data_IF_844450821438
#
_entry.id   IF_844450821438
#
_cell.length_a   1.000
_cell.length_b   1.000
_cell.length_c   1.000
_cell.angle_alpha   90.00
_cell.angle_beta   90.00
_cell.angle_gamma   90.00
#
_symmetry.space_group_name_H-M   'P 1'
#
loop_
_entity.id
_entity.type
_entity.pdbx_description
1 polymer ?
#
# COMPACT_ATOMS: atom_id res chain seq x y z
N UNK A 1 -13.81 -46.86 -96.89
CA UNK A 1 -13.90 -47.21 -95.67
C UNK A 1 -12.86 -46.82 -94.76
N UNK A 2 -13.01 -45.98 -94.05
CA UNK A 2 -12.17 -45.46 -92.54
C UNK A 2 -12.58 -44.56 -91.54
N UNK A 3 -13.20 -45.58 -90.11
CA UNK A 3 -14.01 -44.64 -89.46
C UNK A 3 -12.84 -43.91 -88.31
N UNK A 4 -13.10 -42.81 -88.36
CA UNK A 4 -12.35 -41.38 -87.55
C UNK A 4 -12.99 -42.12 -85.67
N UNK A 5 -12.24 -42.42 -84.83
CA UNK A 5 -12.55 -42.12 -83.30
C UNK A 5 -12.57 -40.83 -82.70
N UNK A 6 -13.09 -39.72 -82.86
CA UNK A 6 -12.75 -38.68 -81.83
C UNK A 6 -12.49 -38.88 -80.38
N UNK A 7 -11.82 -38.50 -79.84
CA UNK A 7 -11.24 -38.79 -78.29
C UNK A 7 -11.58 -37.19 -77.94
N UNK A 8 -12.19 -37.64 -76.43
CA UNK A 8 -12.65 -36.42 -75.62
C UNK A 8 -11.96 -36.33 -74.57
N UNK A 9 -10.75 -35.07 -74.36
CA UNK A 9 -10.49 -34.65 -73.03
C UNK A 9 -11.20 -34.52 -72.14
N UNK A 10 -10.86 -35.35 -70.85
CA UNK A 10 -11.95 -34.86 -69.57
C UNK A 10 -11.09 -34.04 -68.69
N UNK A 11 -10.72 -32.71 -68.76
CA UNK A 11 -9.98 -32.17 -67.76
C UNK A 11 -10.67 -32.36 -66.55
N UNK A 12 -9.99 -32.82 -65.62
CA UNK A 12 -10.10 -33.23 -64.20
C UNK A 12 -10.21 -31.88 -63.62
N UNK A 13 -10.07 -30.93 -62.88
CA UNK A 13 -10.32 -29.40 -62.38
C UNK A 13 -10.08 -30.17 -60.83
N UNK A 14 -8.93 -30.35 -60.12
CA UNK A 14 -8.70 -30.69 -58.91
C UNK A 14 -8.68 -29.64 -57.78
N UNK A 15 -9.85 -29.10 -56.97
CA UNK A 15 -10.21 -28.68 -56.15
C UNK A 15 -9.71 -28.72 -54.79
N UNK A 16 -8.57 -27.91 -54.87
CA UNK A 16 -7.80 -28.11 -53.72
C UNK A 16 -8.10 -27.19 -52.48
N UNK A 17 -9.23 -27.76 -51.85
CA UNK A 17 -10.07 -26.87 -50.51
C UNK A 17 -8.13 -27.10 -49.35
N UNK A 18 -7.83 -25.37 -49.47
CA UNK A 18 -7.23 -25.08 -48.42
C UNK A 18 -8.13 -24.87 -46.62
N UNK A 19 -8.01 -26.29 -46.16
CA UNK A 19 -8.19 -26.07 -44.93
C UNK A 19 -7.43 -25.35 -44.13
N UNK A 20 -7.69 -23.76 -44.24
CA UNK A 20 -6.98 -22.96 -42.98
C UNK A 20 -7.44 -23.28 -41.42
N UNK A 21 -6.36 -24.40 -40.99
CA UNK A 21 -6.53 -24.31 -39.92
C UNK A 21 -6.31 -23.22 -38.99
N UNK A 22 -7.26 -22.96 -38.42
CA UNK A 22 -7.39 -21.83 -37.32
C UNK A 22 -7.02 -22.22 -35.64
N UNK A 23 -5.24 -21.85 -36.05
CA UNK A 23 -4.66 -22.09 -34.12
C UNK A 23 -5.69 -21.08 -33.17
N UNK A 24 -6.51 -21.92 -32.59
CA UNK A 24 -7.06 -21.58 -31.02
C UNK A 24 -5.88 -21.25 -30.72
N UNK A 25 -5.28 -20.30 -30.35
CA UNK A 25 -4.40 -19.51 -28.91
C UNK A 25 -5.04 -20.34 -28.12
N UNK A 26 -4.13 -21.17 -27.44
CA UNK A 26 -4.64 -21.35 -26.64
C UNK A 26 -4.30 -20.06 -25.26
N UNK A 27 -5.25 -19.35 -24.76
CA UNK A 27 -5.19 -18.36 -23.84
C UNK A 27 -4.60 -18.79 -23.05
N UNK A 28 -3.25 -18.24 -22.73
CA UNK A 28 -2.31 -18.23 -21.54
C UNK A 28 -3.03 -18.29 -20.60
N UNK A 29 -2.93 -19.61 -19.59
CA UNK A 29 -3.60 -19.23 -17.70
C UNK A 29 -3.19 -18.41 -17.60
N UNK A 30 -4.47 -17.53 -16.76
CA UNK A 30 -4.01 -16.62 -16.15
C UNK A 30 -3.10 -16.60 -14.79
N UNK A 31 -1.89 -16.17 -14.29
CA UNK A 31 -1.31 -15.79 -13.24
C UNK A 31 -1.48 -15.42 -11.88
N UNK A 32 -2.03 -16.06 -10.88
CA UNK A 32 -2.51 -15.81 -9.91
C UNK A 32 -1.37 -14.65 -9.21
N UNK A 33 -1.67 -13.97 -8.67
CA UNK A 33 -0.77 -13.12 -7.77
C UNK A 33 -1.20 -12.61 -6.53
N UNK A 34 -0.79 -12.58 -5.40
CA UNK A 34 -1.60 -12.05 -4.18
C UNK A 34 -0.63 -11.04 -3.47
N UNK A 35 -1.79 -10.03 -3.09
CA UNK A 35 -0.94 -8.81 -2.77
C UNK A 35 -1.58 -8.65 -1.03
N UNK A 36 -0.96 -8.56 -0.05
CA UNK A 36 -1.19 -8.28 1.20
C UNK A 36 -1.54 -6.71 1.58
N UNK A 37 -2.71 -5.90 2.50
CA UNK A 37 -2.72 -4.92 2.41
C UNK A 37 -3.20 -4.99 3.91
N UNK A 38 -3.31 -3.58 4.67
CA UNK A 38 -3.77 -4.05 5.84
C UNK A 38 -5.06 -2.68 5.92
N UNK A 39 -6.53 -3.45 5.95
CA UNK A 39 -7.00 -2.65 6.02
C UNK A 39 -7.91 -2.93 4.85
N UNK A 40 -9.36 -2.23 4.91
CA UNK A 40 -10.52 -2.43 3.56
C UNK A 40 -10.39 -1.36 2.54
N UNK A 41 -10.13 -0.17 2.92
CA UNK A 41 -9.49 0.57 1.84
C UNK A 41 -8.45 0.71 0.68
N UNK A 42 -8.23 -0.57 1.16
CA UNK A 42 -7.38 -1.01 -0.16
C UNK A 42 -8.05 -1.57 -1.61
N UNK A 43 -9.20 -1.99 -0.77
CA UNK A 43 -9.76 -2.81 -2.16
C UNK A 43 -10.30 -1.48 -3.04
N UNK A 44 -10.49 -0.32 -2.84
CA UNK A 44 -10.66 0.66 -3.30
C UNK A 44 -9.66 1.09 -4.58
N UNK A 45 -8.53 1.34 -3.84
CA UNK A 45 -6.99 1.76 -3.98
C UNK A 45 -6.48 0.61 -5.06
N UNK A 46 -6.92 -0.54 -5.02
CA UNK A 46 -5.89 -1.69 -6.43
C UNK A 46 -7.46 -1.83 -7.17
N UNK A 47 -8.43 -1.81 -7.09
CA UNK A 47 -9.72 -1.37 -8.19
C UNK A 47 -9.29 -1.48 -9.30
N UNK A 48 -8.85 -0.25 -9.80
CA UNK A 48 -8.07 -0.17 -10.97
C UNK A 48 -6.86 -0.64 -11.79
N UNK A 49 -5.89 -1.30 -10.86
CA UNK A 49 -4.85 -1.81 -11.05
C UNK A 49 -5.48 -3.34 -11.21
N UNK A 50 -6.17 -3.93 -10.44
CA UNK A 50 -6.80 -5.17 -10.68
C UNK A 50 -7.71 -5.22 -11.89
N UNK A 51 -8.20 -4.39 -12.16
CA UNK A 51 -9.13 -4.17 -13.71
C UNK A 51 -8.06 -4.37 -14.96
N UNK A 52 -6.78 -3.51 -14.59
CA UNK A 52 -5.55 -3.74 -16.25
C UNK A 52 -5.01 -4.77 -16.05
N UNK A 53 -4.68 -5.33 -14.46
CA UNK A 53 -4.07 -6.28 -14.95
C UNK A 53 -4.58 -7.57 -15.19
N UNK A 54 -6.16 -8.08 -15.02
CA UNK A 54 -6.41 -8.89 -15.78
C UNK A 54 -6.87 -8.91 -17.04
N UNK A 55 -6.59 -7.38 -18.19
CA UNK A 55 -6.57 -7.56 -19.40
C UNK A 55 -5.43 -8.45 -20.07
N UNK A 56 -4.39 -8.37 -18.87
CA UNK A 56 -2.73 -9.01 -19.09
C UNK A 56 -2.80 -10.13 -19.18
N UNK A 57 -4.22 -10.91 -18.39
CA UNK A 57 -3.66 -12.18 -17.46
C UNK A 57 -3.02 -12.45 -16.52
N UNK A 58 -3.26 -11.22 -15.43
CA UNK A 58 -2.52 -11.48 -14.42
C UNK A 58 -3.91 -11.58 -13.23
N UNK A 59 -4.08 -12.32 -12.68
CA UNK A 59 -5.23 -12.27 -11.26
C UNK A 59 -4.71 -11.91 -10.52
N UNK A 60 -4.59 -10.91 -9.49
CA UNK A 60 -4.46 -10.00 -8.66
C UNK A 60 -5.26 -9.93 -7.18
N UNK A 61 -4.90 -10.67 -6.47
CA UNK A 61 -5.79 -10.95 -5.33
C UNK A 61 -5.00 -10.21 -4.00
N UNK A 62 -6.19 -9.64 -3.22
CA UNK A 62 -6.03 -8.72 -2.26
C UNK A 62 -6.07 -9.68 -1.59
N UNK A 63 -5.06 -9.74 -0.52
CA UNK A 63 -4.96 -10.73 1.06
C UNK A 63 -5.51 -9.55 1.90
N UNK A 64 -6.59 -8.86 2.94
CA UNK A 64 -6.14 -8.21 4.01
C UNK A 64 -5.94 -8.90 4.67
N UNK A 65 -5.28 -7.97 6.01
CA UNK A 65 -4.43 -8.00 7.37
C UNK A 65 -5.26 -6.79 8.37
N UNK A 66 -5.22 -7.46 9.57
CA UNK A 66 -5.79 -6.40 10.19
C UNK A 66 -4.88 -5.85 11.59
N UNK A 67 -3.93 -5.96 11.10
CA UNK A 67 -2.22 -5.15 11.71
C UNK A 67 -1.26 -5.56 10.67
N UNK A 68 -0.22 -4.57 11.72
CA UNK A 68 0.86 -4.26 10.91
C UNK A 68 2.55 -5.26 10.88
N UNK A 69 1.81 -6.46 11.94
CA UNK A 69 2.98 -7.23 12.41
C UNK A 69 2.98 -8.38 11.41
N UNK A 70 1.59 -8.79 11.10
CA UNK A 70 1.77 -10.19 10.29
C UNK A 70 1.89 -10.01 8.76
N UNK A 71 1.85 -9.15 7.79
CA UNK A 71 2.08 -8.90 6.46
C UNK A 71 3.31 -9.23 5.92
N UNK A 72 4.48 -8.75 6.66
CA UNK A 72 5.97 -8.58 6.22
C UNK A 72 6.71 -10.66 6.80
N UNK A 73 5.92 -11.16 7.49
CA UNK A 73 5.98 -12.26 7.95
C UNK A 73 5.39 -13.16 6.76
N UNK A 74 3.88 -12.98 6.15
CA UNK A 74 3.27 -13.70 5.20
C UNK A 74 3.88 -13.67 4.10
N UNK A 75 4.65 -12.28 3.74
CA UNK A 75 5.44 -12.21 2.75
C UNK A 75 6.61 -13.08 2.56
N UNK A 76 7.70 -13.15 3.77
CA UNK A 76 8.84 -13.68 4.01
C UNK A 76 8.83 -15.45 3.86
N UNK A 77 7.48 -15.81 4.24
CA UNK A 77 7.02 -17.31 4.18
C UNK A 77 6.51 -17.67 2.59
N UNK A 78 6.19 -16.78 1.62
CA UNK A 78 5.33 -17.02 0.87
C UNK A 78 4.58 -16.81 0.97
N UNK A 79 3.18 -17.10 1.97
CA UNK A 79 1.97 -17.36 1.87
C UNK A 79 1.36 -16.23 0.66
N UNK A 80 1.82 -15.21 0.51
CA UNK A 80 1.54 -13.43 -0.14
C UNK A 80 2.99 -13.87 -1.06
N UNK A 81 3.05 -13.16 -1.96
CA UNK A 81 3.99 -12.65 -3.65
C UNK A 81 4.24 -10.93 -3.06
N UNK A 82 3.62 -10.55 -2.66
CA UNK A 82 3.69 -9.44 -2.55
C UNK A 82 3.05 -8.45 -1.39
N UNK A 83 3.32 -7.29 -0.89
CA UNK A 83 2.72 -6.29 0.21
C UNK A 83 2.58 -4.71 -0.16
N UNK A 84 1.88 -4.19 0.29
CA UNK A 84 1.35 -2.60 -0.15
C UNK A 84 0.82 -2.22 0.85
N UNK A 85 1.39 -2.13 1.86
CA UNK A 85 0.56 -0.94 3.43
C UNK A 85 1.44 -0.78 4.47
N UNK A 86 2.95 -0.24 3.99
CA UNK A 86 3.76 -0.02 5.23
C UNK A 86 4.38 1.23 4.17
N UNK A 87 5.20 1.51 4.96
CA UNK A 87 6.10 3.02 4.68
C UNK A 87 7.55 2.52 4.64
N UNK A 88 8.42 3.27 4.03
CA UNK A 88 9.61 2.52 3.81
C UNK A 88 10.82 2.26 4.98
N UNK A 89 10.64 3.50 6.16
CA UNK A 89 11.39 3.28 7.29
C UNK A 89 10.99 1.91 8.14
N UNK A 90 9.21 1.90 7.76
CA UNK A 90 8.59 0.69 8.74
C UNK A 90 9.18 -0.57 8.23
N UNK A 91 9.28 -0.76 6.83
CA UNK A 91 10.37 -1.91 5.82
C UNK A 91 11.49 -2.17 6.55
N UNK A 92 12.31 -1.45 6.81
CA UNK A 92 13.81 -1.49 6.92
C UNK A 92 13.86 -1.66 8.47
N UNK A 93 12.90 -0.79 9.45
CA UNK A 93 13.23 -1.31 10.83
C UNK A 93 12.35 -2.91 11.11
N UNK A 94 11.47 -3.73 10.44
CA UNK A 94 11.10 -4.59 10.60
C UNK A 94 11.43 -5.79 9.56
N UNK A 95 12.41 -5.27 8.74
CA UNK A 95 13.31 -6.21 7.87
C UNK A 95 14.11 -6.51 8.63
N UNK A 96 14.88 -5.58 9.23
CA UNK A 96 16.33 -5.39 9.94
C UNK A 96 15.97 -6.37 11.31
N UNK A 97 14.83 -5.94 11.72
CA UNK A 97 14.90 -6.85 13.47
C UNK A 97 14.32 -8.09 13.34
N UNK A 98 14.15 -8.82 12.06
CA UNK A 98 13.36 -10.10 11.94
C UNK A 98 14.17 -10.90 10.97
N UNK A 99 15.18 -9.90 10.33
CA UNK A 99 15.57 -10.69 9.22
C UNK A 99 15.05 -11.30 8.03
N UNK A 100 14.11 -10.42 7.25
CA UNK A 100 13.26 -10.75 6.13
C UNK A 100 14.31 -10.26 5.25
N UNK A 101 14.09 -11.08 3.65
CA UNK A 101 14.75 -10.58 2.57
C UNK A 101 13.53 -10.35 1.89
N UNK A 102 12.86 -9.00 2.30
CA UNK A 102 12.01 -8.36 1.89
C UNK A 102 12.62 -6.93 1.53
N UNK A 103 12.41 -6.02 0.16
CA UNK A 103 12.80 -5.42 -0.90
C UNK A 103 11.67 -4.90 -0.97
N UNK A 104 11.68 -3.38 -1.47
CA UNK A 104 10.46 -2.34 -2.33
C UNK A 104 11.05 -2.60 -2.99
N UNK A 105 9.66 -2.79 -4.03
CA UNK A 105 9.73 -2.41 -5.56
C UNK A 105 9.19 -1.17 -6.40
N UNK A 106 8.37 -0.63 -5.63
CA UNK A 106 7.81 0.66 -5.92
C UNK A 106 7.02 1.48 -5.17
N UNK A 107 6.98 2.54 -5.05
CA UNK A 107 6.55 3.65 -4.51
C UNK A 107 5.17 3.80 -4.70
N UNK A 108 4.13 4.08 -3.88
CA UNK A 108 2.87 4.17 -3.91
C UNK A 108 2.04 5.83 -3.27
N UNK A 109 2.13 6.15 -2.30
CA UNK A 109 1.70 7.38 -1.95
C UNK A 109 2.06 7.46 -0.38
N UNK A 110 2.18 8.67 0.07
CA UNK A 110 1.91 9.16 1.60
C UNK A 110 0.69 9.14 2.01
N UNK A 111 0.27 9.12 3.50
CA UNK A 111 -0.85 9.01 4.40
C UNK A 111 -0.73 9.81 5.38
N UNK A 112 -1.49 11.06 5.83
CA UNK A 112 -1.27 11.49 6.92
C UNK A 112 -1.32 10.62 8.32
N UNK A 113 -0.58 10.80 9.34
CA UNK A 113 -1.05 10.37 11.00
C UNK A 113 -1.48 11.69 11.44
N UNK A 114 -2.52 11.95 11.60
CA UNK A 114 -3.14 12.96 12.22
C UNK A 114 -3.15 12.49 14.17
N UNK A 115 -3.58 13.76 14.46
CA UNK A 115 -4.17 13.56 16.04
C UNK A 115 -5.48 13.89 16.07
N UNK A 116 -6.29 13.38 16.73
CA UNK A 116 -7.91 13.62 16.92
C UNK A 116 -8.21 13.27 18.09
N UNK A 117 -9.54 14.16 18.50
CA UNK A 117 -9.79 13.63 19.69
C UNK A 117 -11.74 13.81 19.27
N UNK A 118 -12.11 13.04 19.86
CA UNK A 118 -13.96 13.05 19.97
C UNK A 118 -14.31 14.00 21.35
N UNK A 119 -13.38 14.65 22.46
CA UNK A 119 -13.83 15.33 23.66
C UNK A 119 -13.72 16.87 22.97
N UNK A 120 -12.76 17.04 22.68
CA UNK A 120 -12.16 18.77 21.66
C UNK A 120 -12.00 18.78 20.73
N UNK A 121 -12.14 20.19 20.09
CA UNK A 121 -11.74 21.02 19.19
C UNK A 121 -10.40 21.31 18.59
N UNK A 122 -9.78 21.96 19.49
CA UNK A 122 -8.38 21.86 18.85
C UNK A 122 -6.61 21.57 20.53
N UNK A 123 -5.99 21.46 19.82
CA UNK A 123 -5.16 21.19 20.71
C UNK A 123 -4.84 22.05 21.84
N UNK A 124 -4.99 23.22 21.61
CA UNK A 124 -5.68 24.14 22.40
C UNK A 124 -6.36 24.12 24.05
N UNK A 125 -7.26 23.37 23.47
CA UNK A 125 -8.35 22.91 24.77
C UNK A 125 -8.00 21.25 25.24
N UNK A 126 -7.00 20.94 24.88
CA UNK A 126 -6.72 19.48 25.56
C UNK A 126 -6.10 20.53 27.05
N UNK A 127 -6.49 19.61 27.88
CA UNK A 127 -6.04 19.97 29.50
C UNK A 127 -5.10 19.47 29.86
N UNK A 128 -4.12 20.08 31.45
CA UNK A 128 -3.28 19.89 31.73
C UNK A 128 -3.53 18.15 32.28
N UNK A 129 -2.25 17.02 31.88
CA UNK A 129 -2.33 15.75 32.50
C UNK A 129 -3.64 15.13 31.54
N UNK A 130 -4.12 15.75 29.95
CA UNK A 130 -4.62 14.97 29.24
C UNK A 130 -3.68 13.35 28.58
N UNK A 131 -4.60 12.89 28.45
CA UNK A 131 -4.10 11.35 27.80
C UNK A 131 -4.53 11.09 25.95
N UNK A 132 -3.33 11.25 25.81
CA UNK A 132 -2.85 10.72 24.62
C UNK A 132 -2.76 9.54 24.26
N UNK A 133 -3.59 8.77 22.94
CA UNK A 133 -2.87 7.11 22.74
C UNK A 133 -2.16 7.47 21.24
N UNK A 134 -1.23 6.88 21.10
CA UNK A 134 0.23 6.79 20.07
C UNK A 134 0.32 5.42 19.47
N UNK A 135 1.03 4.99 18.38
CA UNK A 135 1.33 3.67 18.15
C UNK A 135 2.45 3.14 18.64
N UNK A 136 2.71 2.06 18.88
CA UNK A 136 3.51 1.78 19.66
C UNK A 136 4.79 0.58 19.26
N UNK A 137 4.87 0.97 17.45
CA UNK A 137 5.77 0.01 16.86
C UNK A 137 6.85 1.36 16.76
N UNK A 138 8.12 1.18 16.79
CA UNK A 138 9.08 1.89 16.73
C UNK A 138 8.92 3.38 15.97
N UNK A 139 8.70 3.06 14.36
CA UNK A 139 8.48 3.80 13.18
C UNK A 139 6.93 4.73 13.86
N UNK A 140 6.12 4.31 13.86
CA UNK A 140 4.64 4.84 13.52
C UNK A 140 4.66 5.82 15.42
N UNK A 141 5.14 4.97 16.31
CA UNK A 141 5.33 5.63 17.14
C UNK A 141 6.27 7.11 17.63
N UNK A 142 7.67 6.86 16.25
CA UNK A 142 8.50 8.12 16.39
C UNK A 142 8.04 9.08 15.85
N UNK A 143 7.41 8.53 14.77
CA UNK A 143 6.54 9.36 13.81
C UNK A 143 5.21 10.81 14.48
N UNK A 144 4.78 9.61 15.62
CA UNK A 144 3.21 10.56 16.68
C UNK A 144 3.98 11.74 17.71
N UNK A 145 5.06 10.93 18.33
CA UNK A 145 5.76 12.16 19.27
C UNK A 145 6.15 13.26 18.27
N UNK A 146 6.74 12.98 17.00
CA UNK A 146 7.27 14.41 15.78
C UNK A 146 6.25 15.18 15.82
N UNK A 147 5.12 14.69 15.77
CA UNK A 147 3.56 15.46 15.17
C UNK A 147 2.91 15.70 16.50
N UNK A 148 3.10 15.01 18.13
CA UNK A 148 2.91 15.85 18.92
C UNK A 148 3.44 17.12 19.34
N UNK A 149 5.52 17.06 18.55
CA UNK A 149 6.25 18.02 19.07
C UNK A 149 5.44 18.91 17.77
N UNK A 150 5.39 19.30 16.89
CA UNK A 150 4.85 20.04 15.61
C UNK A 150 3.50 20.51 16.85
N UNK A 151 2.94 19.45 17.22
CA UNK A 151 1.86 20.46 17.46
C UNK A 151 1.66 21.18 18.74
N UNK A 152 2.94 21.59 19.08
CA UNK A 152 3.78 21.87 20.35
C UNK A 152 2.81 21.66 21.80
N UNK A 153 3.15 20.24 21.87
CA UNK A 153 2.17 19.84 23.10
C UNK A 153 3.52 19.29 23.98
N UNK A 154 5.03 19.21 23.29
CA UNK A 154 5.78 18.60 23.71
C UNK A 154 7.14 19.17 23.22
N UNK A 155 8.22 19.10 23.57
CA UNK A 155 9.82 19.27 23.15
C UNK A 155 10.27 18.16 22.98
N UNK A 156 11.38 18.08 22.37
CA UNK A 156 12.06 16.95 21.63
C UNK A 156 13.53 17.43 22.06
N UNK A 157 14.57 16.40 22.33
CA UNK A 157 16.10 16.31 22.85
C UNK A 157 16.06 16.60 21.03
N UNK A 158 17.59 17.83 20.91
CA UNK A 158 18.00 18.01 19.66
C UNK A 158 18.73 17.17 18.95
N UNK A 159 18.51 16.07 19.52
CA UNK A 159 19.69 14.84 18.71
C UNK A 159 18.64 13.38 18.60
N UNK A 160 17.57 13.82 18.97
CA UNK A 160 16.26 12.18 19.14
C UNK A 160 16.29 11.92 17.97
N UNK A 161 17.12 12.16 16.94
CA UNK A 161 17.03 10.97 15.67
C UNK A 161 15.37 11.18 14.78
N UNK A 162 15.61 10.06 14.04
CA UNK A 162 14.05 10.01 13.44
C UNK A 162 13.44 9.46 13.88
N UNK A 163 13.23 8.42 14.80
CA UNK A 163 13.06 7.72 15.42
C UNK A 163 12.43 8.15 16.77
N UNK A 164 12.01 8.95 17.47
CA UNK A 164 12.10 9.25 18.47
C UNK A 164 11.24 8.55 19.59
N UNK A 165 11.82 8.06 20.95
CA UNK A 165 10.62 7.84 21.81
C UNK A 165 10.08 8.84 22.83
N UNK A 166 9.16 8.57 23.58
CA UNK A 166 8.74 9.19 25.25
C UNK A 166 10.02 9.42 25.79
N UNK A 167 11.15 8.49 25.76
CA UNK A 167 12.26 9.10 26.55
C UNK A 167 13.19 10.29 25.93
N UNK A 168 12.76 10.68 25.02
CA UNK A 168 13.91 12.07 24.04
C UNK A 168 12.33 13.11 24.12
N UNK A 169 11.45 13.28 25.19
CA UNK A 169 10.84 14.06 25.30
C UNK A 169 11.21 15.02 26.88
N UNK A 170 11.86 16.23 26.38
CA UNK A 170 12.71 17.01 27.29
C UNK A 170 12.16 18.06 27.93
N UNK A 171 10.58 18.79 27.09
CA UNK A 171 9.94 19.42 28.23
C UNK A 171 8.18 18.93 27.45
N UNK A 172 7.24 18.91 28.78
CA UNK A 172 6.02 18.65 28.24
C UNK A 172 4.43 19.59 29.38
N UNK A 173 4.67 20.83 28.73
CA UNK A 173 4.22 21.69 29.32
C UNK A 173 2.94 21.60 30.14
N UNK A 174 2.05 20.58 29.40
CA UNK A 174 0.53 20.38 30.11
C UNK A 174 0.75 18.97 30.88
N UNK A 175 1.78 18.70 30.83
CA UNK A 175 1.81 17.00 31.37
C UNK A 175 0.98 16.19 30.79
N UNK A 176 1.00 16.02 29.38
CA UNK A 176 0.07 15.12 28.62
C UNK A 176 0.91 13.48 28.67
N UNK A 177 -0.03 12.70 28.92
CA UNK A 177 -0.23 11.50 29.13
C UNK A 177 -0.04 10.40 28.04
N UNK A 178 1.24 9.96 27.41
CA UNK A 178 1.53 9.08 26.43
C UNK A 178 1.24 7.84 26.65
N UNK A 179 0.47 7.27 26.18
CA UNK A 179 -0.03 5.62 25.92
C UNK A 179 0.17 4.69 24.56
N UNK A 180 0.90 4.21 24.65
CA UNK A 180 1.39 3.47 23.61
C UNK A 180 0.74 2.58 23.30
N UNK A 181 -0.33 1.82 22.16
CA UNK A 181 -1.19 1.15 21.42
C UNK A 181 -0.97 0.60 20.41
N UNK A 182 -1.12 -0.53 20.77
CA UNK A 182 -1.26 -1.47 18.47
C UNK A 182 -1.66 -0.73 18.24
N UNK A 183 -1.45 -0.36 16.59
CA UNK A 183 -1.86 0.82 16.09
C UNK A 183 -3.46 0.70 15.47
N UNK A 184 -4.05 -0.54 15.52
CA UNK A 184 -5.11 -0.90 14.95
C UNK A 184 -6.61 -0.99 16.03
N UNK A 185 -5.66 -1.08 17.11
CA UNK A 185 -6.70 -0.58 18.80
C UNK A 185 -7.00 0.99 18.83
N UNK A 186 -5.94 1.75 18.22
CA UNK A 186 -6.38 3.47 19.28
C UNK A 186 -8.00 3.99 18.24
N UNK A 187 -8.51 3.69 17.25
CA UNK A 187 -9.82 4.27 16.63
C UNK A 187 -10.52 3.97 17.60
N UNK A 188 -10.87 2.38 17.93
CA UNK A 188 -11.19 2.51 19.27
C UNK A 188 -11.50 2.74 20.55
N UNK A 189 -10.08 3.27 21.14
CA UNK A 189 -9.62 3.65 22.08
C UNK A 189 -9.98 5.50 21.85
N UNK A 190 -10.21 5.94 21.16
CA UNK A 190 -10.28 6.90 20.75
C UNK A 190 -11.69 8.30 21.57
N UNK A 191 -12.43 6.99 22.14
CA UNK A 191 -13.44 7.53 23.07
C UNK A 191 -13.00 8.10 24.60
N UNK A 192 -11.83 7.03 24.74
CA UNK A 192 -11.57 6.49 26.28
C UNK A 192 -10.35 7.33 26.60
N UNK A 193 -9.73 8.34 25.73
CA UNK A 193 -8.84 9.11 26.26
C UNK A 193 -9.36 10.28 25.53
N UNK A 194 -7.96 11.75 25.89
CA UNK A 194 -8.65 12.69 25.51
C UNK A 194 -7.74 13.20 24.20
N UNK A 195 -7.42 12.40 23.47
CA UNK A 195 -7.02 12.33 21.84
C UNK A 195 -6.18 11.24 21.79
N UNK A 196 -5.71 11.07 20.31
CA UNK A 196 -5.23 10.12 19.79
C UNK A 196 -4.48 10.30 18.59
N UNK A 197 -3.56 9.93 18.42
CA UNK A 197 -2.50 10.08 16.85
C UNK A 197 -2.90 8.69 16.12
N UNK A 198 -3.97 8.20 14.81
CA UNK A 198 -3.73 7.61 14.38
C UNK A 198 -3.78 6.87 13.29
N UNK A 199 -3.09 6.39 12.48
CA UNK A 199 -2.62 6.20 10.95
C UNK A 199 -3.75 6.06 10.09
N UNK A 200 -3.52 6.70 9.02
CA UNK A 200 -4.89 7.37 8.46
C UNK A 200 -5.38 6.50 7.89
N UNK A 201 -5.10 4.74 7.27
CA UNK A 201 -5.87 3.82 6.84
C UNK A 201 -6.94 3.24 7.99
N UNK A 202 -6.19 2.97 9.19
CA UNK A 202 -7.44 2.86 10.28
C UNK A 202 -8.37 4.19 10.32
N UNK A 203 -8.18 5.36 10.34
CA UNK A 203 -8.72 6.35 10.77
C UNK A 203 -10.30 6.19 9.60
N UNK A 204 -9.46 5.81 8.21
CA UNK A 204 -10.64 5.80 7.27
C UNK A 204 -11.45 4.61 7.23
N UNK A 205 -11.32 3.65 7.72
CA UNK A 205 -11.69 2.01 7.98
C UNK A 205 -12.18 1.93 9.58
N UNK A 206 -12.44 3.08 10.22
CA UNK A 206 -13.40 3.28 11.55
C UNK A 206 -14.07 4.67 11.14
N UNK A 207 -14.38 5.10 10.13
CA UNK A 207 -15.40 5.96 9.74
C UNK A 207 -14.50 7.62 10.08
N UNK A 208 -13.45 7.37 10.86
CA UNK A 208 -12.88 8.91 11.20
C UNK A 208 -13.11 9.81 10.45
N UNK A 209 -13.68 10.94 10.10
CA UNK A 209 -13.72 12.27 9.55
C UNK A 209 -12.22 12.70 8.96
N UNK A 210 -11.34 12.57 8.29
CA UNK A 210 -10.12 13.53 8.55
C UNK A 210 -9.80 14.71 8.32
N UNK A 211 -11.31 15.55 7.80
CA UNK A 211 -10.94 17.13 8.47
C UNK A 211 -11.37 17.19 10.16
N UNK A 212 -12.10 16.50 10.91
CA UNK A 212 -12.43 16.10 11.91
C UNK A 212 -10.67 16.30 13.08
N UNK A 213 -9.71 16.16 12.73
CA UNK A 213 -7.96 16.21 12.81
C UNK A 213 -8.19 17.25 13.71
N UNK A 214 -6.98 17.60 14.82
CA UNK A 214 -7.42 18.74 15.78
C UNK A 214 -5.84 18.90 15.43
N UNK A 215 -5.06 18.37 15.03
CA UNK A 215 -3.88 18.83 14.39
C UNK A 215 -3.54 17.72 13.38
N UNK A 216 -3.08 18.22 11.73
CA UNK A 216 -2.70 17.49 10.87
C UNK A 216 -1.17 16.86 10.90
N UNK A 217 -0.77 16.18 10.29
CA UNK A 217 0.79 15.52 10.22
C UNK A 217 1.34 16.66 9.08
N UNK A 218 2.22 17.02 9.49
CA UNK A 218 3.11 17.73 8.49
C UNK A 218 4.62 17.20 8.46
N UNK A 219 4.78 15.83 8.41
CA UNK A 219 5.88 15.13 8.10
C UNK A 219 5.35 14.46 6.46
N UNK A 220 4.44 15.49 5.93
CA UNK A 220 3.68 14.84 4.35
C UNK A 220 5.12 14.47 3.57
N UNK A 221 5.96 15.52 3.91
CA UNK A 221 7.27 15.42 2.35
C UNK A 221 8.23 14.54 2.48
N UNK A 222 7.96 13.75 4.17
CA UNK A 222 9.23 12.64 4.04
C UNK A 222 9.21 11.73 3.46
N UNK A 223 10.59 11.91 2.71
CA UNK A 223 10.15 9.89 1.82
C UNK A 223 10.22 9.18 2.61
N UNK A 224 10.95 8.71 3.95
CA UNK A 224 11.34 7.72 4.86
C UNK A 224 9.68 7.55 5.39
N UNK A 225 8.14 8.20 5.03
CA UNK A 225 7.13 7.97 5.22
C UNK A 225 6.43 7.75 3.80
N UNK A 226 6.68 7.53 2.60
CA UNK A 226 6.31 7.13 1.60
C UNK A 226 6.21 5.62 1.45
N UNK A 227 4.56 4.99 1.86
CA UNK A 227 3.93 3.68 1.30
C UNK A 227 4.68 2.98 0.14
N UNK A 228 4.66 1.98 0.27
CA UNK A 228 5.51 0.99 -0.47
C UNK A 228 4.88 0.04 -1.14
N UNK A 229 5.39 -0.66 -2.56
CA UNK A 229 5.18 -2.67 -2.36
C UNK A 229 6.70 -2.96 -2.40
N UNK A 230 5.99 -3.69 -1.40
CA UNK A 230 7.61 -4.55 -1.31
C UNK A 230 7.27 -6.33 -1.78
N UNK A 231 8.34 -6.92 -1.91
CA UNK A 231 8.68 -8.25 -2.42
C UNK A 231 9.57 -9.17 -2.06
N UNK A 232 9.62 -10.46 -1.66
CA UNK A 232 10.75 -11.11 -1.31
C UNK A 232 11.89 -10.88 -2.19
N UNK A 233 13.58 -11.15 -1.73
CA UNK A 233 14.52 -10.29 -2.41
C UNK A 233 14.84 -11.96 -3.21
N UNK A 234 14.58 -12.98 -2.90
CA UNK A 234 14.24 -14.35 -3.38
C UNK A 234 13.98 -14.54 -4.72
N UNK A 235 12.65 -13.47 -5.04
CA UNK A 235 11.58 -13.80 -6.12
C UNK A 235 12.19 -12.66 -7.32
N UNK A 236 12.93 -11.73 -6.69
CA UNK A 236 13.78 -10.79 -7.43
C UNK A 236 15.00 -11.59 -8.52
N UNK A 237 15.16 -12.06 -7.98
CA UNK A 237 16.28 -13.06 -9.01
C UNK A 237 15.60 -13.53 -9.96
N UNK A 238 14.13 -14.16 -9.81
CA UNK A 238 13.44 -14.93 -11.08
C UNK A 238 13.22 -13.73 -12.38
N UNK A 239 13.81 -13.34 -13.53
CA UNK A 239 13.10 -12.29 -14.34
C UNK A 239 11.52 -12.68 -14.80
N UNK A 240 11.60 -13.58 -14.82
CA UNK A 240 10.01 -14.08 -14.74
C UNK A 240 8.86 -12.88 -13.62
N UNK A 241 9.24 -13.58 -12.84
CA UNK A 241 8.30 -12.74 -11.48
C UNK A 241 8.85 -11.17 -11.39
N UNK A 242 9.70 -11.16 -11.44
CA UNK A 242 10.36 -9.49 -12.12
C UNK A 242 9.26 -8.49 -13.36
N UNK A 243 9.06 -9.44 -13.95
CA UNK A 243 8.35 -8.98 -15.40
C UNK A 243 6.67 -8.31 -14.87
N UNK A 244 6.31 -9.56 -13.98
CA UNK A 244 4.86 -9.51 -13.55
C UNK A 244 5.05 -8.31 -12.35
N UNK A 245 5.77 -8.09 -11.30
CA UNK A 245 5.72 -7.33 -10.40
C UNK A 245 5.88 -5.63 -10.88
N UNK A 246 6.82 -5.96 -11.96
CA UNK A 246 6.84 -4.19 -12.76
C UNK A 246 5.38 -4.12 -13.50
N UNK A 247 4.61 -4.74 -13.65
CA UNK A 247 3.10 -4.90 -14.56
C UNK A 247 2.54 -4.47 -13.14
N UNK A 248 2.34 -5.19 -12.09
CA UNK A 248 1.80 -5.19 -11.05
C UNK A 248 2.31 -3.37 -10.36
N UNK A 249 3.73 -3.17 -10.20
CA UNK A 249 3.88 -1.29 -10.00
C UNK A 249 3.16 -0.44 -10.65
N UNK A 250 3.08 -0.78 -12.08
CA UNK A 250 3.03 0.36 -13.05
C UNK A 250 1.23 0.44 -13.38
N UNK A 251 0.78 -0.86 -12.77
CA UNK A 251 -0.79 -1.00 -12.58
C UNK A 251 -1.42 -0.11 -11.56
N UNK A 252 -0.84 -0.08 -10.54
CA UNK A 252 -1.23 0.81 -9.24
C UNK A 252 -0.61 2.52 -9.91
N UNK A 253 0.44 2.49 -10.40
CA UNK A 253 1.06 3.93 -10.48
C UNK A 253 0.50 4.88 -12.24
N UNK A 254 -1.21 5.05 -12.02
CA UNK A 254 -1.89 5.19 -13.10
C UNK A 254 -2.55 6.42 -12.30
N UNK A 255 -3.35 6.89 -13.73
CA UNK A 255 -4.13 8.33 -13.76
C UNK A 255 -5.34 7.74 -12.85
N UNK A 256 -5.64 6.54 -12.93
CA UNK A 256 -6.91 5.82 -12.68
C UNK A 256 -7.20 5.81 -11.33
N UNK A 257 -5.60 5.30 -10.53
CA UNK A 257 -5.70 5.16 -9.59
C UNK A 257 -5.38 6.43 -8.41
N UNK A 258 -4.79 7.37 -9.04
CA UNK A 258 -4.98 9.21 -8.69
C UNK A 258 -6.21 9.58 -8.50
N UNK A 259 -6.83 8.91 -9.48
CA UNK A 259 -8.40 9.42 -9.16
C UNK A 259 -9.33 9.06 -8.11
N UNK A 260 -9.38 7.66 -7.85
CA UNK A 260 -9.85 7.60 -6.28
C UNK A 260 -8.97 7.95 -5.03
N UNK A 261 -7.48 8.61 -5.18
CA UNK A 261 -6.88 9.57 -4.25
C UNK A 261 -8.05 10.71 -4.20
N UNK A 262 -7.87 11.18 -5.22
CA UNK A 262 -8.51 12.86 -5.35
C UNK A 262 -10.47 12.42 -5.09
N UNK A 263 -11.15 11.38 -5.94
CA UNK A 263 -12.43 11.40 -6.08
C UNK A 263 -12.86 10.62 -4.88
N UNK A 264 -12.18 9.78 -3.91
CA UNK A 264 -13.23 9.01 -3.73
C UNK A 264 -12.62 9.53 -1.97
N UNK A 265 -10.99 9.56 -1.81
CA UNK A 265 -10.69 10.27 -0.68
C UNK A 265 -9.81 11.41 -0.21
N UNK A 266 -11.03 12.61 -1.45
CA UNK A 266 -10.64 13.65 -1.39
C UNK A 266 -9.00 14.27 -0.98
N UNK A 267 -8.23 13.36 -1.70
CA UNK A 267 -6.63 13.84 -1.83
C UNK A 267 -6.25 13.31 -0.34
N UNK A 268 -6.78 12.63 0.50
CA UNK A 268 -6.37 12.28 1.82
C UNK A 268 -4.89 11.40 1.51
N UNK A 269 -4.87 10.67 0.24
CA UNK A 269 -3.66 9.83 -0.34
C UNK A 269 -3.04 11.16 -1.27
N UNK A 270 -1.44 10.61 -0.85
CA UNK A 270 -0.89 11.76 -1.56
C UNK A 270 0.15 10.79 -2.43
N UNK A 271 -0.02 10.74 -3.49
CA UNK A 271 1.02 9.93 -4.80
C UNK A 271 2.48 10.36 -4.44
N UNK A 272 3.10 9.68 -4.15
CA UNK A 272 5.05 9.54 -4.14
C UNK A 272 5.14 8.86 -4.92
N UNK A 273 6.65 9.60 -5.57
CA UNK A 273 7.65 8.41 -6.33
C UNK A 273 7.29 8.02 -7.13
N UNK A 274 6.12 8.19 -8.28
CA UNK A 274 5.84 7.47 -9.10
C UNK A 274 6.92 7.32 -10.15
N UNK A 275 7.89 8.79 -10.11
CA UNK A 275 8.61 8.16 -11.58
C UNK A 275 10.20 7.69 -10.90
N UNK A 276 10.29 6.93 -9.26
CA UNK A 276 11.60 6.10 -9.48
C UNK A 276 11.31 4.65 -9.93
N UNK A 277 11.99 4.27 -10.53
CA UNK A 277 12.20 2.74 -11.00
C UNK A 277 13.26 2.53 -9.08
N UNK A 278 12.20 1.54 -8.38
CA UNK A 278 12.91 0.45 -7.83
C UNK A 278 13.13 -0.94 -7.84
N UNK A 279 13.37 -1.37 -8.81
CA UNK A 279 13.70 -2.45 -9.45
C UNK A 279 15.16 -2.83 -9.72
#
# INVERSE_FOLDING_TARGET
>A
MKKIIAGILIGALALTSVFGASKKSKKAKAVDIKIGVVGSIYEDLWAPAQKALKSEGINLKIVQFSDYVTPNNALSNGEIDLNAFQHRIFLENDAGSHNYDVKLIGNTFIIPLNLYSSKVKSVAELKNGATVAIPNDVTNGGRAIKVLAAAGLITLKADAGFNPTVADIVENPKNIVIKELAANTIPSALADVDAAIVNGNYALDFGIKTESAIFKDTSVDEKQYWNLIAARGADLKDPAKVEIFRKVVKAFQTKETEDVFNKTYGGYFIKEGWDIDEF
#
